data_IF_019572706623
#
_entry.id   IF_019572706623
#
_cell.length_a   1.000
_cell.length_b   1.000
_cell.length_c   1.000
_cell.angle_alpha   90.00
_cell.angle_beta   90.00
_cell.angle_gamma   90.00
#
_symmetry.space_group_name_H-M   'P 1'
#
loop_
_entity.id
_entity.type
_entity.pdbx_description
1 polymer ?
#
# COMPACT_ATOMS: atom_id res chain seq x y z
N UNK A 1 17.87 24.35 -11.83
CA UNK A 1 17.14 22.97 -12.67
C UNK A 1 16.41 23.29 -11.29
N UNK A 2 15.04 23.23 -11.23
CA UNK A 2 13.87 22.13 -11.99
C UNK A 2 13.91 20.82 -10.88
N UNK A 3 13.45 21.89 -9.47
CA UNK A 3 12.90 19.85 -9.19
C UNK A 3 10.72 20.78 -9.54
N UNK A 4 10.83 19.98 -10.48
CA UNK A 4 9.30 20.09 -10.58
C UNK A 4 8.10 18.87 -9.83
N UNK A 5 7.66 19.33 -8.79
CA UNK A 5 7.21 18.93 -7.38
C UNK A 5 5.48 19.03 -7.95
N UNK A 6 5.22 18.53 -9.21
CA UNK A 6 3.67 18.70 -9.75
C UNK A 6 3.67 17.26 -10.57
N UNK A 7 5.03 16.59 -10.57
CA UNK A 7 4.64 15.17 -10.93
C UNK A 7 3.65 13.76 -9.92
N UNK A 8 2.49 14.95 -10.07
CA UNK A 8 1.05 13.48 -9.87
C UNK A 8 1.65 12.55 -10.86
N UNK A 9 1.97 11.75 -10.54
CA UNK A 9 2.27 10.15 -11.27
C UNK A 9 0.47 10.29 -12.03
N UNK A 10 0.59 10.37 -13.08
CA UNK A 10 -0.94 10.20 -13.79
C UNK A 10 -1.16 8.75 -13.47
N UNK A 11 -2.28 8.36 -12.87
CA UNK A 11 -2.36 7.04 -12.09
C UNK A 11 -3.09 6.62 -13.27
N UNK A 12 -2.35 6.13 -14.14
CA UNK A 12 -2.43 5.33 -15.14
C UNK A 12 -3.60 3.88 -14.58
N UNK A 13 -5.03 4.40 -14.97
CA UNK A 13 -6.35 3.46 -14.94
C UNK A 13 -5.78 1.61 -15.38
N UNK A 14 -6.32 0.77 -14.57
CA UNK A 14 -6.27 -0.49 -14.95
C UNK A 14 -6.42 0.04 -16.48
N UNK A 15 -5.68 -1.56 -17.29
CA UNK A 15 -6.51 -1.35 -18.47
C UNK A 15 -7.48 -2.80 -18.67
N UNK A 16 -8.32 -2.10 -19.50
CA UNK A 16 -9.37 -2.93 -19.76
C UNK A 16 -9.57 -3.93 -19.58
N UNK A 17 -7.66 -4.46 -20.66
CA UNK A 17 -7.62 -6.07 -20.75
C UNK A 17 -7.41 -6.92 -19.38
N UNK A 18 -6.02 -6.52 -18.66
CA UNK A 18 -6.19 -6.82 -17.38
C UNK A 18 -7.51 -6.72 -16.03
N UNK A 19 -8.50 -5.99 -16.24
CA UNK A 19 -9.60 -5.62 -15.65
C UNK A 19 -10.07 -7.10 -15.88
N UNK A 20 -10.40 -7.46 -17.46
CA UNK A 20 -11.36 -8.82 -17.92
C UNK A 20 -10.62 -9.89 -17.14
N UNK A 21 -9.02 -9.96 -17.53
CA UNK A 21 -8.31 -11.30 -16.69
C UNK A 21 -8.46 -11.45 -15.48
N UNK A 22 -8.49 -10.94 -14.77
CA UNK A 22 -8.51 -10.91 -13.01
C UNK A 22 -10.12 -11.77 -12.76
N UNK A 23 -11.09 -11.34 -13.86
CA UNK A 23 -12.19 -12.10 -13.50
C UNK A 23 -12.30 -13.26 -13.90
N UNK A 24 -11.85 -13.22 -14.98
CA UNK A 24 -11.53 -14.53 -15.86
C UNK A 24 -10.80 -15.46 -14.70
N UNK A 25 -9.89 -15.51 -14.34
CA UNK A 25 -9.16 -16.33 -12.95
C UNK A 25 -9.93 -16.32 -12.37
N UNK A 26 -10.46 -14.91 -11.85
CA UNK A 26 -11.07 -15.27 -10.29
C UNK A 26 -12.09 -16.45 -10.24
N UNK A 27 -13.24 -16.42 -11.63
CA UNK A 27 -14.07 -17.15 -11.73
C UNK A 27 -13.64 -18.52 -12.36
N UNK A 28 -13.03 -18.83 -12.92
CA UNK A 28 -12.25 -20.12 -13.46
C UNK A 28 -12.11 -20.62 -12.42
N UNK A 29 -11.08 -20.28 -11.39
CA UNK A 29 -10.74 -20.72 -9.88
C UNK A 29 -11.87 -21.14 -9.06
N UNK A 30 -12.96 -19.94 -8.75
CA UNK A 30 -14.26 -20.60 -8.50
C UNK A 30 -14.95 -22.13 -9.19
N UNK A 31 -14.59 -21.71 -10.45
CA UNK A 31 -15.81 -23.02 -11.13
C UNK A 31 -15.09 -24.57 -10.95
N UNK A 32 -13.33 -24.21 -11.31
CA UNK A 32 -12.38 -25.39 -10.54
C UNK A 32 -11.74 -25.48 -9.18
N UNK A 33 -11.97 -25.13 -8.00
CA UNK A 33 -12.05 -24.95 -6.62
C UNK A 33 -12.73 -26.46 -6.10
N UNK A 34 -13.94 -26.07 -6.54
CA UNK A 34 -15.03 -27.68 -6.09
C UNK A 34 -14.01 -28.66 -6.23
N UNK A 35 -13.45 -29.05 -7.42
CA UNK A 35 -12.92 -29.90 -8.45
C UNK A 35 -11.55 -30.84 -7.14
N UNK A 36 -10.99 -29.81 -6.70
CA UNK A 36 -10.09 -30.22 -5.77
C UNK A 36 -10.44 -30.87 -4.49
N UNK A 37 -11.58 -30.39 -4.25
CA UNK A 37 -12.85 -30.96 -2.97
C UNK A 37 -13.59 -32.44 -3.20
N UNK A 38 -13.49 -32.88 -4.84
CA UNK A 38 -14.37 -33.97 -5.39
C UNK A 38 -15.61 -33.22 -5.38
N UNK A 39 -15.78 -32.13 -5.24
CA UNK A 39 -17.24 -31.64 -5.47
C UNK A 39 -17.76 -31.44 -7.39
N UNK A 40 -18.81 -31.17 -7.87
CA UNK A 40 -19.09 -30.53 -9.05
C UNK A 40 -18.66 -29.55 -9.60
N UNK A 41 -17.84 -29.80 -10.88
CA UNK A 41 -17.39 -28.25 -11.57
C UNK A 41 -18.46 -27.46 -11.63
N UNK A 42 -18.76 -26.38 -11.04
CA UNK A 42 -19.63 -24.96 -11.09
C UNK A 42 -19.50 -24.09 -12.79
N UNK A 43 -20.41 -25.08 -13.78
CA UNK A 43 -20.26 -25.24 -14.64
C UNK A 43 -21.04 -23.38 -15.13
N UNK A 44 -22.02 -22.88 -14.52
CA UNK A 44 -22.37 -21.75 -14.63
C UNK A 44 -20.96 -20.28 -14.03
N UNK A 45 -19.82 -21.11 -13.54
CA UNK A 45 -18.94 -20.11 -13.30
C UNK A 45 -18.14 -20.11 -14.11
N UNK A 46 -17.88 -21.19 -15.02
CA UNK A 46 -17.00 -21.41 -16.22
C UNK A 46 -17.42 -20.60 -17.35
N UNK A 47 -18.72 -20.89 -17.81
CA UNK A 47 -19.64 -19.68 -18.69
C UNK A 47 -18.81 -18.35 -18.74
N UNK A 48 -19.47 -18.26 -17.11
CA UNK A 48 -19.03 -16.21 -16.55
C UNK A 48 -17.26 -16.08 -17.20
N UNK A 49 -16.73 -16.94 -16.69
CA UNK A 49 -15.14 -16.99 -16.83
C UNK A 49 -14.69 -16.37 -18.37
N UNK A 50 -15.50 -17.35 -19.24
CA UNK A 50 -15.59 -18.04 -20.66
C UNK A 50 -16.34 -16.23 -21.46
N UNK A 51 -17.07 -16.24 -21.14
CA UNK A 51 -17.78 -14.64 -21.38
C UNK A 51 -16.85 -13.10 -21.06
N UNK A 52 -16.12 -13.75 -19.94
CA UNK A 52 -14.66 -12.42 -19.32
C UNK A 52 -13.93 -12.88 -20.69
N UNK A 53 -13.75 -13.28 -20.35
CA UNK A 53 -12.35 -13.77 -21.34
C UNK A 53 -12.50 -13.25 -22.54
N UNK A 54 -13.66 -13.51 -23.15
CA UNK A 54 -13.62 -13.45 -24.65
C UNK A 54 -13.80 -12.09 -24.95
N UNK A 55 -14.57 -11.00 -24.13
CA UNK A 55 -14.91 -9.73 -24.15
C UNK A 55 -13.59 -8.82 -23.46
N UNK A 56 -12.63 -9.59 -22.49
CA UNK A 56 -11.41 -9.14 -22.86
C UNK A 56 -10.24 -9.35 -23.57
N UNK A 57 -10.68 -10.48 -24.74
CA UNK A 57 -9.86 -10.08 -26.03
C UNK A 57 -10.32 -9.53 -27.19
N UNK A 58 -11.76 -9.83 -27.57
CA UNK A 58 -12.67 -9.26 -28.30
C UNK A 58 -12.49 -8.10 -28.32
N UNK A 59 -13.61 -7.42 -27.57
CA UNK A 59 -14.44 -6.54 -27.22
C UNK A 59 -14.11 -5.37 -25.63
N UNK A 60 -12.49 -5.50 -25.27
CA UNK A 60 -12.05 -4.62 -24.05
C UNK A 60 -12.95 -3.40 -24.15
N UNK A 61 -13.58 -2.46 -25.20
CA UNK A 61 -14.10 -1.57 -24.57
C UNK A 61 -14.92 -1.36 -23.81
N UNK A 62 -16.07 -2.45 -24.12
CA UNK A 62 -17.03 -3.12 -23.20
C UNK A 62 -17.07 -3.18 -21.98
N UNK A 63 -16.14 -3.59 -21.72
CA UNK A 63 -15.33 -3.49 -20.27
C UNK A 63 -15.29 -2.57 -19.65
N UNK A 64 -14.57 -1.29 -20.60
CA UNK A 64 -14.68 0.30 -20.14
C UNK A 64 -15.21 0.58 -19.01
N UNK A 65 -16.75 1.00 -19.28
CA UNK A 65 -17.14 1.62 -18.18
C UNK A 65 -17.45 0.87 -16.73
N UNK A 66 -17.27 -0.56 -16.93
CA UNK A 66 -17.06 -0.96 -15.82
C UNK A 66 -15.89 -1.17 -14.90
N UNK A 67 -14.86 -1.47 -15.77
CA UNK A 67 -13.62 -0.95 -15.26
C UNK A 67 -13.51 0.23 -14.78
N UNK A 68 -13.73 1.26 -15.12
CA UNK A 68 -14.02 2.50 -14.66
C UNK A 68 -14.73 2.93 -13.19
N UNK A 69 -15.69 2.24 -13.27
CA UNK A 69 -16.39 2.53 -11.96
C UNK A 69 -16.10 1.73 -10.90
N UNK A 70 -15.49 0.25 -11.70
CA UNK A 70 -14.43 -0.55 -10.27
C UNK A 70 -13.47 0.17 -9.76
N UNK A 71 -12.52 1.14 -10.99
CA UNK A 71 -11.66 1.73 -9.97
C UNK A 71 -11.76 2.64 -9.72
N UNK A 72 -12.53 3.66 -9.57
CA UNK A 72 -13.45 4.55 -8.40
C UNK A 72 -13.78 4.15 -6.97
N UNK A 73 -14.05 3.04 -7.33
CA UNK A 73 -15.16 1.96 -6.21
C UNK A 73 -13.55 1.93 -5.33
N UNK A 74 -12.74 1.10 -6.13
CA UNK A 74 -11.19 0.86 -5.41
C UNK A 74 -10.71 2.08 -4.37
N UNK A 75 -10.58 3.12 -5.09
CA UNK A 75 -9.78 4.52 -4.52
C UNK A 75 -10.52 4.75 -3.48
N UNK A 76 -11.94 4.80 -3.96
CA UNK A 76 -13.26 5.43 -2.03
C UNK A 76 -12.32 4.19 -1.44
N UNK A 77 -12.29 2.59 -1.33
CA UNK A 77 -12.09 2.12 -0.70
C UNK A 77 -10.49 1.86 0.11
N UNK A 78 -9.99 2.50 -0.73
CA UNK A 78 -8.59 2.67 -0.58
C UNK A 78 -8.49 3.77 0.37
N UNK A 79 -9.14 4.98 0.09
CA UNK A 79 -9.33 6.40 1.29
C UNK A 79 -9.58 6.09 2.43
N UNK A 80 -10.30 4.36 2.61
CA UNK A 80 -10.57 4.27 4.29
C UNK A 80 -9.90 3.16 4.80
N UNK A 81 -9.11 2.01 3.74
CA UNK A 81 -8.27 0.66 3.83
C UNK A 81 -7.00 2.05 4.23
N UNK A 82 -6.82 2.73 3.65
CA UNK A 82 -5.11 3.34 4.24
C UNK A 82 -5.09 3.88 5.33
N UNK A 83 -5.92 4.94 5.97
CA UNK A 83 -6.07 5.18 7.15
C UNK A 83 -6.17 4.49 8.33
N UNK A 84 -7.36 3.24 8.13
CA UNK A 84 -7.27 1.92 9.10
C UNK A 84 -5.76 0.97 9.30
N UNK A 85 -5.42 0.74 8.02
CA UNK A 85 -4.10 -0.01 8.02
C UNK A 85 -2.87 1.20 8.59
N UNK A 86 -3.17 2.44 8.79
CA UNK A 86 -2.25 3.39 9.00
C UNK A 86 -2.39 3.58 10.91
N UNK A 87 -3.62 3.39 10.74
CA UNK A 87 -4.22 3.31 12.23
C UNK A 87 -3.80 1.81 13.48
N UNK A 88 -4.08 0.75 12.52
CA UNK A 88 -3.52 -0.57 13.21
C UNK A 88 -2.27 -0.48 13.43
N UNK A 89 -1.55 0.01 12.35
CA UNK A 89 -0.12 -0.24 12.12
C UNK A 89 0.66 1.24 13.77
N UNK A 90 -0.13 2.21 13.77
CA UNK A 90 0.09 3.26 15.10
C UNK A 90 -0.17 2.01 16.48
N UNK A 91 -1.56 1.71 16.47
CA UNK A 91 -2.00 1.18 17.41
C UNK A 91 -1.27 -0.08 17.88
N UNK A 92 -1.09 -1.10 17.12
CA UNK A 92 -0.29 -2.46 17.38
C UNK A 92 0.96 -2.70 17.38
N UNK A 93 1.78 -1.89 16.79
CA UNK A 93 3.61 -1.97 16.64
C UNK A 93 4.37 -0.44 17.08
N UNK A 94 3.17 1.11 17.19
CA UNK A 94 4.37 2.01 17.33
C UNK A 94 3.75 2.17 18.62
N UNK A 95 2.53 2.14 18.88
CA UNK A 95 2.14 2.49 20.57
C UNK A 95 2.46 1.57 21.33
N UNK A 96 2.24 0.34 21.02
CA UNK A 96 3.33 -0.85 22.36
C UNK A 96 4.37 -0.47 22.40
N UNK A 97 5.19 -0.60 21.12
CA UNK A 97 7.14 -0.24 21.51
C UNK A 97 6.89 1.05 22.18
N UNK A 98 6.25 1.94 21.76
CA UNK A 98 6.57 2.99 22.79
C UNK A 98 6.01 3.03 24.18
N UNK A 99 5.55 2.60 24.51
CA UNK A 99 4.99 2.28 26.04
C UNK A 99 5.84 1.11 26.21
N UNK A 100 6.33 0.12 26.08
CA UNK A 100 7.44 -0.96 26.22
C UNK A 100 8.52 -0.06 26.41
N UNK A 101 9.30 1.22 25.99
CA UNK A 101 10.44 1.67 26.28
C UNK A 101 10.30 2.65 27.39
N UNK A 102 9.19 3.27 27.55
CA UNK A 102 8.54 4.11 28.99
C UNK A 102 8.47 3.14 29.89
N UNK A 103 7.74 1.45 30.05
CA UNK A 103 8.19 1.12 31.33
C UNK A 103 9.45 0.38 31.30
N UNK A 104 10.20 0.68 30.30
CA UNK A 104 11.99 -0.02 30.23
C UNK A 104 12.71 1.09 30.96
N UNK A 105 12.01 2.53 31.26
CA UNK A 105 12.65 3.48 31.25
C UNK A 105 13.72 4.09 30.32
N UNK A 106 13.67 3.78 29.07
CA UNK A 106 14.23 4.37 27.92
C UNK A 106 13.60 5.40 26.93
N UNK A 107 14.05 6.46 27.58
CA UNK A 107 13.95 7.75 26.95
C UNK A 107 14.63 8.25 25.94
N UNK A 108 14.72 7.69 24.66
CA UNK A 108 15.41 8.58 23.56
C UNK A 108 15.43 9.77 23.25
N UNK A 109 14.40 10.55 24.01
CA UNK A 109 14.26 12.17 23.76
C UNK A 109 14.30 12.64 25.04
N UNK A 110 14.75 13.35 25.67
CA UNK A 110 14.60 14.77 26.78
C UNK A 110 13.99 15.38 26.91
N UNK A 111 12.82 15.10 27.57
CA UNK A 111 11.38 16.43 27.35
C UNK A 111 11.41 16.84 28.48
N UNK A 112 12.19 16.78 29.21
CA UNK A 112 11.88 17.93 30.51
C UNK A 112 12.58 18.87 30.02
N UNK A 113 11.53 20.10 30.72
CA UNK A 113 12.52 21.28 30.09
C UNK A 113 13.02 21.74 31.27
N UNK A 114 14.53 22.20 31.65
CA UNK A 114 15.47 22.73 32.18
C UNK A 114 15.54 24.73 31.85
N UNK A 115 15.02 24.87 32.86
CA UNK A 115 14.82 26.33 32.83
C UNK A 115 16.32 26.90 33.50
N UNK A 116 17.19 26.25 33.48
CA UNK A 116 18.31 26.20 34.20
C UNK A 116 19.65 26.69 33.63
N UNK A 117 19.72 25.99 32.37
CA UNK A 117 20.16 25.49 31.32
C UNK A 117 20.53 26.50 30.56
N UNK A 118 21.64 26.92 30.21
CA UNK A 118 22.07 28.44 29.25
C UNK A 118 21.69 27.75 27.70
N UNK A 119 21.32 26.99 27.19
CA UNK A 119 21.11 26.12 25.66
C UNK A 119 20.73 24.61 26.29
N UNK A 120 19.85 24.23 25.35
CA UNK A 120 19.31 22.79 25.10
C UNK A 120 20.67 21.76 24.05
N UNK A 121 21.51 22.95 23.91
CA UNK A 121 22.25 22.50 22.46
C UNK A 121 23.28 20.94 22.95
N UNK A 122 23.37 20.10 22.21
CA UNK A 122 23.91 18.68 22.67
C UNK A 122 25.47 18.53 22.34
N UNK A 123 26.60 19.42 22.66
CA UNK A 123 27.44 19.56 22.01
C UNK A 123 28.54 18.23 21.68
N UNK A 124 28.51 17.44 20.48
CA UNK A 124 29.14 16.04 20.60
C UNK A 124 30.47 16.42 20.28
N UNK A 125 31.66 15.64 21.17
CA UNK A 125 32.88 15.02 20.65
C UNK A 125 32.95 14.22 20.81
N UNK A 126 34.44 13.92 19.12
CA UNK A 126 34.34 14.41 18.44
C UNK A 126 32.98 14.79 18.32
N UNK A 127 33.57 16.27 17.16
CA UNK A 127 32.25 16.78 16.43
C UNK A 127 32.09 15.94 14.91
N UNK A 128 31.31 15.22 15.14
CA UNK A 128 31.01 14.91 13.55
C UNK A 128 31.64 13.86 13.32
N UNK A 129 30.95 12.61 12.47
CA UNK A 129 31.67 11.39 12.11
C UNK A 129 32.84 12.35 11.52
N UNK A 130 34.41 11.53 10.86
CA UNK A 130 35.10 12.40 9.71
C UNK A 130 34.82 12.75 8.82
N UNK A 131 35.47 13.83 8.29
CA UNK A 131 34.87 13.98 6.92
C UNK A 131 35.13 13.44 5.60
N UNK A 132 35.53 11.80 6.15
CA UNK A 132 35.94 10.67 4.87
C UNK A 132 34.58 10.26 5.30
N UNK A 133 33.88 9.73 6.06
CA UNK A 133 32.40 9.00 6.25
C UNK A 133 31.49 9.64 5.21
N UNK A 134 31.53 10.98 4.64
CA UNK A 134 30.64 11.40 3.74
C UNK A 134 31.08 11.23 2.27
N UNK A 135 30.89 10.06 1.72
CA UNK A 135 31.30 9.49 0.46
C UNK A 135 30.70 10.13 -0.37
N UNK A 136 29.24 10.56 -0.40
CA UNK A 136 28.31 10.89 -1.56
C UNK A 136 27.57 12.41 -1.45
N UNK A 137 28.26 13.51 -0.95
CA UNK A 137 27.45 15.12 -0.62
C UNK A 137 26.99 15.52 -1.11
N UNK A 138 27.15 14.91 -2.99
CA UNK A 138 26.17 15.71 -4.31
C UNK A 138 26.40 14.78 -5.09
#
# INVERSE_FOLDING_TARGET
MHEDLRREGAVEGSSNRSFGGVFTVVFAAVGLLPLIRGGEVRVWALVVAAVFFTAALLAPALLAPLNRLWFKFGLLLHRVVSPLVMGMLFYVVVTPTGLLMRLLGKRPLDLDFDSTVSSYWIVRQPSGPAPETMKNQF
#
